data_IF_078138750481
#
_entry.id   IF_078138750481
#
_cell.length_a   1.000
_cell.length_b   1.000
_cell.length_c   1.000
_cell.angle_alpha   90.00
_cell.angle_beta   90.00
_cell.angle_gamma   90.00
#
_symmetry.space_group_name_H-M   'P 1'
#
loop_
_entity.id
_entity.type
_entity.pdbx_description
1 polymer ?
#
# COMPACT_ATOMS: atom_id res chain seq x y z
N UNK A 1 -3.89 -5.29 1.22
CA UNK A 1 -2.65 -6.36 0.18
C UNK A 1 -1.25 -5.50 0.96
N UNK A 2 -0.77 -4.56 0.46
CA UNK A 2 0.45 -3.61 0.72
C UNK A 2 0.66 -3.59 2.40
N UNK A 3 -0.12 -3.30 3.20
CA UNK A 3 0.04 -3.52 4.65
C UNK A 3 0.74 -4.55 5.05
N UNK A 4 0.55 -6.06 4.63
CA UNK A 4 1.22 -7.29 4.79
C UNK A 4 2.73 -7.30 4.32
N UNK A 5 3.07 -6.80 2.91
CA UNK A 5 3.96 -7.20 1.83
C UNK A 5 4.51 -6.10 3.14
N UNK A 6 4.52 -4.98 3.54
CA UNK A 6 5.92 -4.05 4.58
C UNK A 6 5.92 -4.85 5.41
N UNK A 7 5.16 -5.39 5.78
CA UNK A 7 4.93 -5.96 7.29
C UNK A 7 5.93 -7.54 6.89
N UNK A 8 6.08 -8.19 6.39
CA UNK A 8 6.59 -9.40 6.05
C UNK A 8 7.93 -8.76 5.36
N UNK A 9 8.49 -7.18 4.72
CA UNK A 9 9.53 -6.69 4.49
C UNK A 9 10.68 -6.75 5.70
N UNK A 10 9.57 -6.40 6.80
CA UNK A 10 10.74 -5.98 8.25
C UNK A 10 11.39 -6.64 8.65
N UNK A 11 12.60 -6.34 9.25
CA UNK A 11 13.70 -7.17 9.91
C UNK A 11 13.58 -7.22 11.36
N UNK A 12 14.70 -8.03 12.12
CA UNK A 12 14.80 -7.86 13.49
C UNK A 12 15.66 -6.41 13.73
N UNK A 13 16.57 -6.31 12.90
CA UNK A 13 17.33 -4.87 12.32
C UNK A 13 16.89 -3.63 12.74
N UNK A 14 17.20 -3.00 13.78
CA UNK A 14 16.78 -1.44 13.46
C UNK A 14 17.52 -1.02 12.77
N UNK A 15 16.85 -0.44 11.49
CA UNK A 15 17.36 0.11 10.29
C UNK A 15 16.38 1.25 9.83
N UNK A 16 16.94 2.51 9.16
CA UNK A 16 16.05 3.29 7.99
C UNK A 16 14.85 2.75 7.38
N UNK A 17 15.09 1.57 6.84
CA UNK A 17 14.62 0.85 5.87
C UNK A 17 13.66 1.00 6.47
N UNK A 18 13.37 -0.08 8.19
CA UNK A 18 12.47 -0.52 8.89
C UNK A 18 11.56 0.40 9.05
N UNK A 19 12.09 1.65 9.60
CA UNK A 19 11.30 2.99 9.69
C UNK A 19 10.32 3.40 9.23
N UNK A 20 11.12 3.25 7.58
CA UNK A 20 10.32 3.53 6.21
C UNK A 20 9.34 2.84 6.16
N UNK A 21 9.41 1.59 5.96
CA UNK A 21 8.42 0.50 6.05
C UNK A 21 7.16 0.57 6.77
N UNK A 22 7.58 0.04 8.16
CA UNK A 22 7.20 0.89 9.18
C UNK A 22 5.63 2.00 9.20
N UNK A 23 6.33 2.99 8.79
CA UNK A 23 5.79 4.33 8.27
C UNK A 23 4.42 4.12 6.91
N UNK A 24 4.92 3.82 6.45
CA UNK A 24 4.23 2.87 4.55
C UNK A 24 3.55 1.59 5.70
N UNK A 25 3.37 1.08 6.19
CA UNK A 25 2.67 0.06 6.63
C UNK A 25 1.82 0.92 6.89
N UNK A 26 1.74 1.69 8.29
CA UNK A 26 0.79 2.22 9.17
C UNK A 26 0.03 3.04 8.68
N UNK A 27 0.37 4.02 7.38
CA UNK A 27 -0.14 4.71 6.56
C UNK A 27 -1.09 3.68 5.63
N UNK A 28 -0.62 2.57 5.17
CA UNK A 28 -1.75 1.31 4.50
C UNK A 28 -2.77 1.41 5.49
N UNK A 29 -2.57 1.06 6.32
CA UNK A 29 -3.95 0.50 7.62
C UNK A 29 -4.69 1.45 7.75
N UNK A 30 -4.29 3.07 7.04
CA UNK A 30 -5.51 3.84 7.17
C UNK A 30 -6.00 4.33 5.70
N UNK A 31 -5.08 3.40 4.77
CA UNK A 31 -6.00 3.28 3.37
C UNK A 31 -7.63 2.37 3.60
N UNK A 32 -6.99 1.01 4.62
CA UNK A 32 -7.22 -0.69 5.02
C UNK A 32 -8.84 0.28 5.68
N UNK A 33 -8.84 1.38 6.31
CA UNK A 33 -9.65 1.89 7.20
C UNK A 33 -10.68 2.33 6.67
N UNK A 34 -9.82 3.33 5.55
CA UNK A 34 -10.84 4.37 4.75
C UNK A 34 -11.77 3.92 4.00
N UNK A 35 -11.38 2.74 3.17
CA UNK A 35 -11.78 2.00 2.11
C UNK A 35 -13.27 1.31 3.11
N UNK A 36 -12.88 0.77 4.41
CA UNK A 36 -13.75 -0.25 5.01
C UNK A 36 -14.90 0.41 5.66
N UNK A 37 -14.65 1.63 6.38
CA UNK A 37 -15.57 2.59 6.65
C UNK A 37 -16.81 2.79 5.14
N UNK A 38 -16.61 3.31 4.12
CA UNK A 38 -16.94 3.71 2.84
C UNK A 38 -18.03 2.53 1.94
N UNK A 39 -16.95 1.11 2.33
CA UNK A 39 -17.74 0.29 2.04
C UNK A 39 -18.34 -0.55 2.41
N UNK A 40 -18.53 -0.52 4.11
CA UNK A 40 -19.66 -0.66 4.98
C UNK A 40 -21.05 -0.08 4.95
N UNK A 41 -20.34 1.50 5.18
CA UNK A 41 -21.61 2.73 4.67
C UNK A 41 -22.23 2.15 2.97
N UNK A 42 -21.65 1.55 2.16
CA UNK A 42 -22.35 1.19 1.41
C UNK A 42 -23.01 -0.41 1.22
N UNK A 43 -23.07 -0.30 2.84
CA UNK A 43 -23.80 -2.39 2.96
C UNK A 43 -23.00 -3.71 2.12
N UNK A 44 -21.68 -2.96 2.16
CA UNK A 44 -20.37 -4.21 2.26
C UNK A 44 -20.45 -5.27 2.91
N UNK A 45 -20.31 -6.47 2.20
CA UNK A 45 -19.39 -7.51 3.53
C UNK A 45 -18.44 -7.89 3.44
N UNK A 46 -17.35 -8.23 4.42
CA UNK A 46 -16.23 -8.81 4.04
C UNK A 46 -16.63 -9.90 3.59
N UNK A 47 -15.70 -10.37 2.34
CA UNK A 47 -15.86 -11.54 1.32
C UNK A 47 -14.82 -12.20 1.70
N UNK A 48 -14.65 -13.74 1.59
CA UNK A 48 -14.13 -15.01 2.05
C UNK A 48 -12.60 -14.76 1.39
N UNK A 49 -12.63 -14.50 0.03
CA UNK A 49 -11.29 -13.67 -0.49
C UNK A 49 -10.16 -13.13 -0.18
N UNK A 50 -10.88 -12.36 1.52
CA UNK A 50 -9.69 -11.57 2.16
C UNK A 50 -8.72 -12.51 2.33
N UNK A 51 -8.20 -13.49 2.60
CA UNK A 51 -7.23 -14.60 2.84
C UNK A 51 -6.50 -14.79 1.50
N UNK A 52 -6.84 -14.47 0.35
CA UNK A 52 -6.17 -14.55 -0.58
C UNK A 52 -5.40 -13.46 -0.74
N UNK A 53 -5.98 -12.26 -0.62
CA UNK A 53 -5.06 -11.21 -0.34
C UNK A 53 -3.71 -11.07 0.86
N UNK A 54 -3.90 -11.51 2.13
CA UNK A 54 -2.98 -12.19 2.80
C UNK A 54 -1.73 -12.96 2.20
N UNK A 55 -2.25 -14.04 1.10
CA UNK A 55 -1.49 -14.96 0.63
C UNK A 55 -0.43 -14.41 -0.23
N UNK A 56 -0.98 -13.55 -1.27
CA UNK A 56 -0.49 -12.68 -2.39
C UNK A 56 0.41 -11.69 -1.28
N UNK A 57 0.03 -10.82 -0.38
CA UNK A 57 1.16 -10.08 0.84
C UNK A 57 2.39 -10.84 1.26
N UNK A 58 2.00 -11.77 1.53
CA UNK A 58 2.86 -12.77 1.91
C UNK A 58 4.10 -13.32 1.12
N UNK A 59 3.63 -13.44 -0.20
CA UNK A 59 4.42 -13.86 -1.32
C UNK A 59 5.37 -12.87 -1.67
N UNK A 60 4.71 -11.64 -1.89
CA UNK A 60 5.33 -10.17 -2.43
C UNK A 60 6.63 -10.29 -1.14
N UNK A 61 5.95 -9.61 0.32
CA UNK A 61 6.84 -9.06 1.20
C UNK A 61 7.65 -10.45 1.33
N UNK A 62 7.69 -11.39 1.87
CA UNK A 62 8.63 -12.78 2.16
C UNK A 62 9.80 -12.60 1.35
N UNK A 63 9.42 -13.13 -0.29
CA UNK A 63 10.40 -13.09 -1.22
C UNK A 63 11.02 -11.49 -1.81
N UNK A 64 10.46 -10.75 -1.56
CA UNK A 64 11.27 -9.50 -2.01
C UNK A 64 12.10 -9.03 -0.74
N UNK A 65 11.86 -9.64 0.31
CA UNK A 65 13.55 -9.49 1.84
C UNK A 65 14.21 -10.07 1.29
N UNK A 66 13.91 -11.44 0.89
CA UNK A 66 14.91 -12.69 0.69
C UNK A 66 16.19 -12.29 -0.11
N UNK A 67 15.77 -11.22 -1.37
CA UNK A 67 16.45 -10.84 -2.31
C UNK A 67 17.18 -9.56 -2.14
N UNK A 68 16.91 -8.92 -0.61
CA UNK A 68 17.42 -7.69 -0.10
C UNK A 68 17.09 -6.70 -0.54
N UNK A 69 17.86 -5.55 0.04
CA UNK A 69 17.09 -3.66 -0.13
C UNK A 69 16.64 -3.48 -1.19
N UNK A 70 17.58 -3.74 -2.30
CA UNK A 70 16.77 -3.35 -3.82
C UNK A 70 15.20 -3.91 -4.09
N UNK A 71 15.33 -5.43 -3.81
CA UNK A 71 14.11 -5.93 -4.62
C UNK A 71 13.03 -5.52 -3.86
N UNK A 72 13.12 -5.62 -2.18
CA UNK A 72 12.05 -4.78 -1.05
C UNK A 72 11.34 -3.40 -1.85
N UNK A 73 12.36 -2.84 -2.52
CA UNK A 73 12.45 -1.06 -2.86
C UNK A 73 11.66 -1.25 -4.07
N UNK A 74 11.95 -2.02 -5.31
CA UNK A 74 11.35 -2.35 -6.16
C UNK A 74 9.84 -2.80 -6.48
N UNK A 75 9.46 -3.60 -5.20
CA UNK A 75 8.23 -4.40 -4.61
C UNK A 75 7.41 -3.38 -4.41
N UNK A 76 8.11 -2.44 -3.51
CA UNK A 76 7.22 -1.03 -3.07
C UNK A 76 6.83 -0.25 -4.11
N UNK A 77 8.00 0.21 -5.27
CA UNK A 77 7.41 1.11 -6.57
C UNK A 77 6.41 0.29 -7.24
N UNK A 78 6.66 -0.97 -7.20
CA UNK A 78 5.38 -1.55 -8.44
C UNK A 78 3.86 -1.65 -7.66
N UNK A 79 3.89 -2.19 -6.66
CA UNK A 79 2.65 -1.83 -5.58
C UNK A 79 2.15 -0.64 -5.65
N UNK A 80 2.73 0.37 -5.37
CA UNK A 80 1.91 1.88 -5.17
C UNK A 80 1.82 2.20 -6.59
N UNK A 81 3.01 2.20 -7.20
CA UNK A 81 2.81 2.90 -9.18
C UNK A 81 1.00 2.10 -9.38
N UNK A 82 0.71 0.91 -9.31
CA UNK A 82 -0.45 0.55 -9.27
C UNK A 82 -1.53 0.74 -8.45
N UNK A 83 -1.28 0.60 -7.45
CA UNK A 83 -2.24 1.69 -6.57
C UNK A 83 -2.81 3.63 -7.40
N UNK A 84 -1.94 3.60 -7.33
CA UNK A 84 -1.83 5.20 -8.21
C UNK A 84 -2.89 5.03 -9.31
N UNK A 85 -2.44 4.43 -9.95
CA UNK A 85 -3.51 4.08 -11.62
C UNK A 85 -4.36 3.25 -11.49
N UNK A 86 -5.05 2.30 -10.34
CA UNK A 86 -6.02 2.49 -9.62
C UNK A 86 -6.78 3.03 -9.05
N UNK A 87 -6.45 4.14 -8.57
CA UNK A 87 -6.74 5.26 -7.32
C UNK A 87 -7.34 6.24 -8.51
N UNK A 88 -6.51 6.71 -9.44
CA UNK A 88 -6.44 7.38 -10.47
C UNK A 88 -7.86 7.37 -11.94
N UNK A 89 -7.89 5.65 -11.96
CA UNK A 89 -9.16 4.84 -12.34
C UNK A 89 -10.55 4.81 -11.22
N UNK A 90 -10.79 5.00 -10.09
CA UNK A 90 -11.67 5.49 -9.42
C UNK A 90 -12.50 7.07 -9.53
N UNK A 91 -11.25 7.86 -9.55
CA UNK A 91 -11.47 9.11 -9.30
C UNK A 91 -12.17 9.53 -10.93
N UNK A 92 -11.61 9.31 -11.67
CA UNK A 92 -12.19 9.09 -13.44
C UNK A 92 -13.62 8.99 -13.66
N UNK A 93 -13.88 7.46 -13.21
CA UNK A 93 -14.88 6.91 -13.90
C UNK A 93 -16.01 6.53 -13.16
N UNK A 94 -15.46 7.22 -11.66
CA UNK A 94 -16.77 7.01 -11.04
C UNK A 94 -17.87 8.22 -9.88
N UNK A 95 -19.08 8.72 -10.43
CA UNK A 95 -19.27 9.92 -9.82
C UNK A 95 -19.41 9.87 -7.98
N UNK A 96 -18.49 10.04 -7.18
CA UNK A 96 -18.49 10.14 -5.79
C UNK A 96 -19.24 11.39 -5.36
N UNK A 97 -19.64 10.97 -4.22
CA UNK A 97 -19.88 12.30 -3.11
C UNK A 97 -18.45 12.52 -2.61
N UNK A 98 -18.66 13.87 -2.40
CA UNK A 98 -17.21 14.90 -2.27
C UNK A 98 -16.45 14.60 -0.86
N UNK A 99 -17.26 13.90 -0.17
CA UNK A 99 -16.39 12.98 1.35
C UNK A 99 -15.56 11.98 1.37
N UNK A 100 -16.02 10.66 0.22
CA UNK A 100 -15.59 9.48 -0.64
C UNK A 100 -14.26 10.21 -1.40
N UNK A 101 -14.75 11.25 -2.55
CA UNK A 101 -13.29 11.59 -3.28
C UNK A 101 -12.51 12.41 -2.74
N UNK A 102 -12.44 13.01 -1.81
CA UNK A 102 -11.40 13.55 -0.74
C UNK A 102 -10.98 12.66 -0.31
N UNK A 103 -11.37 11.23 0.14
CA UNK A 103 -10.32 10.01 0.64
C UNK A 103 -9.68 9.55 -0.15
N UNK A 104 -10.66 9.21 -1.47
CA UNK A 104 -9.47 8.73 -2.24
C UNK A 104 -8.40 9.32 -3.08
N UNK A 105 -8.65 10.66 -3.03
CA UNK A 105 -7.68 11.71 -3.91
C UNK A 105 -6.45 11.49 -2.60
N UNK A 106 -6.43 11.68 -1.17
CA UNK A 106 -5.83 11.49 -0.20
C UNK A 106 -5.21 10.60 -0.30
N UNK A 107 -5.51 9.18 -0.20
CA UNK A 107 -5.35 8.26 0.00
C UNK A 107 -3.85 8.04 -1.91
N UNK A 108 -4.09 8.13 -2.92
CA UNK A 108 -3.96 8.40 -4.09
C UNK A 108 -2.78 9.71 -3.78
N UNK A 109 -2.44 10.87 -3.08
CA UNK A 109 -1.37 11.44 -2.89
C UNK A 109 -0.31 10.77 -2.18
N UNK A 110 -1.16 9.99 -0.92
CA UNK A 110 0.05 9.40 -0.34
C UNK A 110 0.90 8.36 -0.82
N UNK A 111 0.29 7.35 -1.56
CA UNK A 111 0.75 6.81 -3.06
C UNK A 111 1.98 6.80 -3.84
N UNK A 112 1.59 8.70 -4.78
CA UNK A 112 2.78 8.97 -4.92
C UNK A 112 3.83 9.40 -4.02
N UNK A 113 3.55 9.80 -2.68
CA UNK A 113 4.62 9.93 -1.23
C UNK A 113 5.43 8.83 -1.58
N UNK A 114 5.20 7.39 -1.33
CA UNK A 114 5.30 6.44 -1.26
C UNK A 114 6.40 5.98 -2.82
N UNK A 115 5.86 6.21 -3.86
CA UNK A 115 6.73 6.18 -4.58
C UNK A 115 7.81 6.93 -4.93
N UNK A 116 7.66 7.81 -4.61
CA UNK A 116 8.65 8.80 -5.15
C UNK A 116 10.25 8.67 -3.53
N UNK A 117 9.41 8.33 -2.25
CA UNK A 117 10.30 7.90 -0.77
C UNK A 117 11.33 6.63 -1.72
N UNK A 118 10.63 5.85 -2.43
CA UNK A 118 10.98 4.07 -2.65
C UNK A 118 11.92 4.70 -3.57
N UNK A 119 11.77 5.55 -4.59
CA UNK A 119 12.46 5.68 -5.54
C UNK A 119 14.26 6.53 -5.12
N UNK A 120 13.77 7.31 -4.23
CA UNK A 120 14.85 8.12 -3.97
C UNK A 120 15.93 7.23 -2.88
N UNK A 121 15.02 6.31 -2.35
CA UNK A 121 16.01 5.57 -1.13
C UNK A 121 16.68 4.58 -2.44
N UNK A 122 15.86 4.12 -3.10
CA UNK A 122 16.49 3.16 -4.12
C UNK A 122 17.68 4.02 -5.34
N UNK A 123 17.77 5.22 -5.71
CA UNK A 123 19.02 6.02 -6.32
C UNK A 123 20.29 6.28 -5.26
N UNK A 124 19.88 5.95 -3.82
CA UNK A 124 21.04 6.87 -2.87
C UNK A 124 21.59 4.96 -2.23
N UNK A 125 21.29 4.01 -2.78
CA UNK A 125 22.18 3.15 -2.86
C UNK A 125 23.26 2.88 -3.71
#
# INVERSE_FOLDING_TARGET
MAVNIYKFQITKKESELNRHLIAAMANEMTHVQDFQVKLFEYGWKPSMLRWGYWVVGFVFGFFSRLFGKKAILKTGIWVETKAVHHYGELIRKVDWDEDTRRIIEKDQADEHGHVNRWRGLLQSE
#
